data_IF_258663387106
#
_entry.id   IF_258663387106
#
_cell.length_a   1.000
_cell.length_b   1.000
_cell.length_c   1.000
_cell.angle_alpha   90.00
_cell.angle_beta   90.00
_cell.angle_gamma   90.00
#
_symmetry.space_group_name_H-M   'P 1'
#
loop_
_entity.id
_entity.type
_entity.pdbx_description
1 polymer ?
#
# COMPACT_ATOMS: atom_id res chain seq x y z
N UNK A 1 7.71 47.30 -21.47
CA UNK A 1 8.41 46.64 -21.35
C UNK A 1 7.91 45.22 -21.20
N UNK A 2 6.91 45.13 -22.62
CA UNK A 2 6.76 43.85 -22.86
C UNK A 2 7.10 42.21 -22.98
N UNK A 3 6.75 41.61 -22.01
CA UNK A 3 7.29 40.39 -21.88
C UNK A 3 6.92 39.20 -22.97
N UNK A 4 7.28 39.20 -23.87
CA UNK A 4 7.17 38.15 -25.28
C UNK A 4 7.01 36.73 -24.93
N UNK A 5 6.46 35.98 -24.10
CA UNK A 5 6.39 34.56 -23.74
C UNK A 5 6.66 33.69 -24.79
N UNK A 6 7.41 33.29 -25.04
CA UNK A 6 7.76 32.27 -26.61
C UNK A 6 7.48 30.91 -26.11
N UNK A 7 6.07 30.89 -26.73
CA UNK A 7 5.79 29.14 -26.64
C UNK A 7 6.77 28.43 -27.43
N UNK A 8 7.60 27.34 -26.80
CA UNK A 8 7.78 26.62 -27.97
C UNK A 8 7.28 25.13 -27.65
N UNK A 9 6.43 24.56 -29.12
CA UNK A 9 6.03 23.67 -28.97
C UNK A 9 7.19 22.78 -29.25
N UNK A 10 7.26 21.16 -29.02
CA UNK A 10 8.36 20.51 -29.36
C UNK A 10 7.03 19.46 -30.08
N UNK A 11 7.21 18.85 -31.42
CA UNK A 11 6.92 17.90 -32.06
C UNK A 11 7.51 16.79 -32.37
N UNK A 12 7.96 15.41 -32.37
CA UNK A 12 8.59 14.48 -32.35
C UNK A 12 8.80 14.22 -34.07
N UNK A 13 9.59 14.34 -34.57
CA UNK A 13 9.41 14.14 -36.54
C UNK A 13 9.44 12.50 -36.31
N UNK A 14 8.89 12.29 -37.17
CA UNK A 14 9.42 10.72 -38.05
C UNK A 14 10.46 9.91 -37.93
N UNK A 15 11.02 8.91 -37.86
CA UNK A 15 12.05 8.25 -38.05
C UNK A 15 12.50 8.00 -39.54
N UNK A 16 13.80 8.75 -40.16
CA UNK A 16 13.97 8.38 -41.62
C UNK A 16 14.12 7.21 -41.75
N UNK A 17 13.92 6.95 -43.01
CA UNK A 17 13.97 5.68 -43.55
C UNK A 17 14.68 4.84 -43.34
N UNK A 18 15.91 5.55 -43.09
CA UNK A 18 17.26 4.97 -42.85
C UNK A 18 17.38 4.03 -41.61
N UNK A 19 17.15 4.59 -40.76
CA UNK A 19 17.40 4.08 -39.54
C UNK A 19 16.04 3.27 -39.50
N UNK A 20 14.97 3.21 -39.18
CA UNK A 20 13.86 2.05 -39.73
C UNK A 20 14.30 0.92 -40.44
N UNK A 21 15.02 0.92 -41.82
CA UNK A 21 15.86 -0.29 -42.15
C UNK A 21 16.46 -1.12 -41.30
N UNK A 22 17.70 0.21 -41.04
CA UNK A 22 18.69 -0.61 -40.02
C UNK A 22 17.99 -1.13 -38.88
N UNK A 23 16.84 -0.13 -38.02
CA UNK A 23 16.56 -1.42 -36.45
C UNK A 23 15.45 -2.03 -37.27
N UNK A 24 15.16 -2.64 -38.17
CA UNK A 24 14.52 -3.57 -38.84
C UNK A 24 15.66 -4.95 -38.48
N UNK A 25 16.37 -4.25 -39.41
CA UNK A 25 17.70 -5.43 -40.26
C UNK A 25 18.42 -5.70 -38.64
N UNK A 26 18.48 -5.26 -37.98
CA UNK A 26 19.13 -5.79 -36.55
C UNK A 26 18.02 -6.10 -35.33
N UNK A 27 16.77 -6.51 -35.79
CA UNK A 27 15.41 -6.95 -34.66
C UNK A 27 15.82 -6.15 -33.22
N UNK A 28 16.45 -4.43 -33.59
CA UNK A 28 15.96 -3.83 -32.69
C UNK A 28 14.64 -2.90 -31.61
N UNK A 29 14.29 -3.18 -30.78
CA UNK A 29 13.17 -3.58 -29.66
C UNK A 29 13.47 -1.90 -28.99
N UNK A 30 12.50 -1.24 -28.95
CA UNK A 30 12.74 0.27 -28.35
C UNK A 30 12.42 -0.49 -26.96
N UNK A 31 13.38 0.05 -25.59
CA UNK A 31 13.40 0.03 -24.24
C UNK A 31 12.10 0.88 -24.13
N UNK A 32 11.75 0.53 -22.56
CA UNK A 32 11.31 1.16 -21.89
C UNK A 32 11.37 2.41 -21.59
N UNK A 33 9.96 3.18 -22.00
CA UNK A 33 10.00 4.56 -21.88
C UNK A 33 9.85 5.46 -20.89
N UNK A 34 10.08 6.61 -20.83
CA UNK A 34 9.55 7.59 -19.26
C UNK A 34 8.08 7.01 -18.80
N UNK A 35 7.46 7.18 -20.16
CA UNK A 35 5.61 6.89 -19.74
C UNK A 35 5.53 5.45 -19.50
N UNK A 36 6.64 4.22 -19.41
CA UNK A 36 6.05 3.00 -19.02
C UNK A 36 6.19 3.27 -17.36
N UNK A 37 7.10 4.90 -17.11
CA UNK A 37 7.15 4.93 -15.23
C UNK A 37 5.98 5.10 -15.04
N UNK A 38 4.95 6.04 -15.57
CA UNK A 38 3.90 6.19 -15.45
C UNK A 38 2.34 5.82 -15.37
N UNK A 39 2.81 4.19 -16.60
CA UNK A 39 1.71 3.36 -16.04
C UNK A 39 1.68 2.56 -14.26
N UNK A 40 0.07 2.38 -14.09
CA UNK A 40 -0.42 1.92 -13.18
C UNK A 40 0.01 0.19 -12.88
N UNK A 41 1.06 -0.06 -12.08
CA UNK A 41 1.49 -1.65 -11.68
C UNK A 41 0.22 -2.27 -11.36
N UNK A 42 -0.39 -3.50 -12.03
CA UNK A 42 -1.15 -3.76 -11.05
C UNK A 42 -1.00 -4.29 -9.52
N UNK A 43 -2.23 -3.61 -8.47
CA UNK A 43 -1.94 -3.56 -7.93
C UNK A 43 -1.39 -5.61 -7.29
N UNK A 44 -0.71 -6.13 -7.20
CA UNK A 44 0.55 -7.57 -6.75
C UNK A 44 -0.74 -7.32 -4.81
N UNK A 45 -1.76 -7.71 -4.55
CA UNK A 45 -1.87 -8.73 -3.24
C UNK A 45 -0.88 -8.93 -2.60
N UNK A 46 -0.11 -8.55 -2.07
CA UNK A 46 0.90 -8.52 -0.83
C UNK A 46 0.35 -9.81 -0.05
N UNK A 47 -0.94 -10.94 -0.61
CA UNK A 47 -1.18 -11.77 0.26
C UNK A 47 -0.09 -12.82 -0.78
N UNK A 48 1.24 -12.78 -0.15
CA UNK A 48 2.80 -14.01 0.37
C UNK A 48 1.57 -15.12 0.90
N UNK A 49 0.90 -16.50 0.22
CA UNK A 49 0.46 -17.11 0.99
C UNK A 49 1.80 -17.96 1.87
N UNK A 50 2.21 -17.90 3.11
CA UNK A 50 2.74 -18.37 4.17
C UNK A 50 3.73 -20.19 3.26
N UNK A 51 4.44 -20.33 2.22
CA UNK A 51 4.78 -21.41 1.77
C UNK A 51 4.84 -22.32 2.90
N UNK A 52 4.69 -23.60 2.77
CA UNK A 52 4.84 -24.85 3.54
C UNK A 52 6.84 -24.67 3.48
N UNK A 53 7.29 -24.24 2.32
CA UNK A 53 9.04 -23.44 3.07
C UNK A 53 9.29 -22.63 3.80
N UNK A 54 8.37 -21.93 4.71
CA UNK A 54 8.90 -20.85 5.01
C UNK A 54 8.46 -21.28 6.77
N UNK A 55 7.86 -22.23 6.69
CA UNK A 55 7.88 -23.14 8.37
C UNK A 55 9.64 -23.30 8.43
N UNK A 56 9.42 -22.81 9.87
CA UNK A 56 11.20 -23.24 10.55
C UNK A 56 11.10 -24.86 10.16
N UNK A 57 12.20 -25.60 10.30
CA UNK A 57 12.51 -26.99 10.06
C UNK A 57 12.73 -27.14 11.68
N UNK A 58 12.19 -28.08 12.09
CA UNK A 58 12.57 -28.56 13.30
C UNK A 58 13.67 -30.06 13.29
N UNK A 59 14.56 -29.92 13.93
CA UNK A 59 15.52 -30.63 14.08
C UNK A 59 15.32 -31.51 15.05
N UNK A 60 15.21 -33.00 15.35
CA UNK A 60 15.20 -33.84 16.87
C UNK A 60 16.92 -34.40 16.85
N UNK A 61 17.09 -34.22 17.54
CA UNK A 61 18.38 -34.57 18.22
C UNK A 61 18.91 -35.79 18.79
N UNK A 62 17.57 -36.18 19.52
CA UNK A 62 17.56 -37.94 20.10
C UNK A 62 16.55 -38.34 19.64
N UNK A 63 15.97 -39.42 19.03
CA UNK A 63 14.93 -40.35 18.36
C UNK A 63 13.86 -40.64 19.79
N UNK A 64 14.38 -40.48 20.98
CA UNK A 64 12.99 -40.01 22.14
C UNK A 64 12.67 -39.03 22.56
N UNK A 65 12.88 -38.06 22.35
CA UNK A 65 12.02 -36.58 22.23
C UNK A 65 11.42 -36.07 21.73
N UNK A 66 11.09 -36.52 20.20
CA UNK A 66 10.14 -36.02 19.25
C UNK A 66 9.43 -36.71 18.30
N UNK A 67 7.99 -36.99 18.23
CA UNK A 67 7.68 -37.70 17.01
C UNK A 67 7.01 -37.19 16.12
N UNK A 68 6.84 -37.03 14.83
CA UNK A 68 6.55 -36.14 14.01
C UNK A 68 4.77 -35.97 14.48
N UNK A 69 3.93 -36.91 15.25
CA UNK A 69 2.60 -36.52 15.22
C UNK A 69 2.27 -36.06 16.75
N UNK A 70 3.54 -36.46 17.56
CA UNK A 70 3.50 -35.71 19.35
C UNK A 70 3.51 -34.26 18.94
N UNK A 71 4.50 -33.74 18.08
CA UNK A 71 4.85 -32.33 17.63
C UNK A 71 3.81 -31.87 17.39
N UNK A 72 2.83 -31.96 16.15
CA UNK A 72 1.79 -31.47 15.63
C UNK A 72 0.45 -31.90 16.46
N UNK A 73 0.36 -33.19 17.09
CA UNK A 73 -0.84 -32.87 18.24
C UNK A 73 -0.32 -32.01 19.51
N UNK A 74 0.66 -31.45 19.88
CA UNK A 74 1.05 -30.26 20.31
C UNK A 74 0.43 -29.05 19.81
N UNK A 75 0.86 -29.03 18.81
CA UNK A 75 0.28 -27.89 18.10
C UNK A 75 -1.34 -27.92 17.83
N UNK A 76 -1.72 -28.64 17.50
CA UNK A 76 -3.37 -29.03 17.68
C UNK A 76 -4.05 -28.64 18.75
N UNK A 77 -3.19 -28.91 20.05
CA UNK A 77 -4.31 -28.98 21.59
C UNK A 77 -3.46 -26.99 22.09
N UNK A 78 -2.88 -26.60 21.51
CA UNK A 78 -2.26 -25.70 21.94
C UNK A 78 -2.86 -24.05 21.35
N UNK A 79 -3.66 -24.90 20.21
CA UNK A 79 -4.00 -23.61 19.57
C UNK A 79 -5.74 -23.29 19.95
N UNK A 80 -5.65 -24.97 20.72
CA UNK A 80 -6.96 -25.01 20.80
C UNK A 80 -7.71 -24.55 22.22
N UNK A 81 -6.12 -24.47 23.63
CA UNK A 81 -5.93 -23.83 24.30
C UNK A 81 -6.16 -22.19 24.35
N UNK A 82 -5.36 -21.70 23.52
CA UNK A 82 -5.15 -20.44 23.10
C UNK A 82 -6.98 -19.77 22.79
N UNK A 83 -7.50 -20.38 22.13
CA UNK A 83 -9.42 -20.43 21.79
C UNK A 83 -9.94 -20.48 22.51
N UNK A 84 -9.66 -21.41 23.64
CA UNK A 84 -10.70 -22.05 25.15
C UNK A 84 -10.23 -20.47 26.02
N UNK A 85 -9.29 -19.87 26.28
CA UNK A 85 -8.48 -18.96 27.03
C UNK A 85 -9.82 -17.68 27.41
N UNK A 86 -10.03 -17.61 28.64
CA UNK A 86 -10.91 -16.29 28.64
C UNK A 86 -10.14 -15.35 28.01
N UNK A 87 -10.95 -14.29 27.12
CA UNK A 87 -10.61 -12.91 27.18
C UNK A 87 -9.63 -12.06 28.42
N UNK A 88 -8.55 -11.81 27.71
CA UNK A 88 -7.24 -11.06 28.60
C UNK A 88 -8.02 -9.96 29.00
N UNK A 89 -8.38 -9.76 30.14
CA UNK A 89 -9.33 -8.32 30.85
C UNK A 89 -7.93 -6.92 30.74
N UNK A 90 -6.73 -7.55 31.12
CA UNK A 90 -5.98 -6.58 31.16
C UNK A 90 -5.76 -5.42 29.51
N UNK A 91 -6.66 -6.19 28.73
CA UNK A 91 -6.48 -5.25 27.32
C UNK A 91 -7.93 -4.48 27.17
N UNK A 92 -7.36 -3.44 26.33
CA UNK A 92 -8.88 -2.50 26.40
C UNK A 92 -9.84 -2.71 25.11
N UNK A 93 -11.23 -3.24 25.06
CA UNK A 93 -11.95 -3.47 24.07
C UNK A 93 -12.50 -2.41 23.21
N UNK A 94 -11.83 -2.58 21.65
CA UNK A 94 -12.13 -1.83 20.85
C UNK A 94 -13.33 -2.19 20.14
N UNK A 95 -14.02 -1.21 19.68
CA UNK A 95 -15.61 -1.20 18.79
C UNK A 95 -15.11 -0.81 18.31
N UNK A 96 -15.21 -1.85 16.42
CA UNK A 96 -15.12 -1.34 15.37
C UNK A 96 -16.39 -1.55 14.81
N UNK A 97 -17.06 -0.34 14.14
CA UNK A 97 -18.47 0.08 13.53
C UNK A 97 -18.20 -1.66 12.34
N UNK A 98 -19.41 -2.31 11.86
CA UNK A 98 -19.55 -2.96 11.26
C UNK A 98 -20.06 -1.98 10.02
N UNK A 99 -19.33 -2.68 9.12
CA UNK A 99 -19.71 -2.34 7.48
C UNK A 99 -21.04 -3.10 7.35
N UNK A 100 -22.30 -2.51 7.79
CA UNK A 100 -23.41 -3.02 7.20
C UNK A 100 -23.68 -3.13 6.07
N UNK A 101 -23.58 -4.25 5.14
CA UNK A 101 -24.15 -4.84 4.42
C UNK A 101 -25.29 -4.81 4.50
N UNK A 102 -25.81 -3.94 2.98
CA UNK A 102 -27.15 -3.19 2.84
C UNK A 102 -28.02 -3.92 2.53
N UNK A 103 -28.68 -5.02 3.47
CA UNK A 103 -29.58 -5.75 3.47
C UNK A 103 -30.24 -5.83 5.04
N UNK A 104 -31.11 -4.72 5.30
CA UNK A 104 -31.66 -4.63 6.02
C UNK A 104 -32.16 -3.30 6.97
N UNK A 105 -33.26 -2.70 5.81
CA UNK A 105 -33.32 -1.18 5.65
C UNK A 105 -34.73 -1.28 7.22
N UNK A 106 -35.17 0.02 7.81
CA UNK A 106 -36.18 0.73 8.40
C UNK A 106 -36.12 -0.13 9.47
N UNK A 107 -35.69 0.93 10.51
CA UNK A 107 -36.37 1.61 11.67
C UNK A 107 -35.54 2.77 12.84
N UNK A 108 -36.06 3.54 12.97
CA UNK A 108 -35.67 4.84 14.20
C UNK A 108 -34.62 5.50 13.73
N UNK A 109 -34.98 6.56 13.77
CA UNK A 109 -34.60 7.96 14.09
C UNK A 109 -33.31 9.14 14.02
N UNK A 110 -33.71 9.78 13.33
CA UNK A 110 -32.77 10.85 12.68
C UNK A 110 -33.12 11.81 13.89
N UNK A 111 -31.94 12.60 14.37
CA UNK A 111 -31.95 14.04 14.40
C UNK A 111 -31.23 14.61 13.71
N UNK A 112 -31.77 16.06 13.46
CA UNK A 112 -31.33 17.44 12.61
C UNK A 112 -29.48 17.41 12.78
N UNK A 113 -29.72 18.39 11.89
CA UNK A 113 -28.33 19.31 11.62
C UNK A 113 -28.36 20.72 12.54
N UNK A 114 -26.60 20.46 12.95
CA UNK A 114 -26.64 21.55 13.51
C UNK A 114 -25.14 22.32 12.71
N UNK A 115 -25.11 23.50 11.78
CA UNK A 115 -24.36 24.30 10.69
C UNK A 115 -23.30 24.54 12.37
N UNK A 116 -21.86 24.43 12.08
CA UNK A 116 -20.37 25.60 12.36
C UNK A 116 -19.49 25.70 11.82
N UNK A 117 -19.74 27.22 11.33
CA UNK A 117 -18.78 28.09 11.11
C UNK A 117 -17.40 27.68 10.29
N UNK A 118 -17.00 28.53 8.78
CA UNK A 118 -16.41 28.52 8.48
C UNK A 118 -15.13 29.73 8.78
N UNK A 119 -14.41 29.43 9.35
CA UNK A 119 -12.84 30.11 9.19
C UNK A 119 -12.46 30.49 8.51
N UNK A 120 -12.17 31.88 8.50
CA UNK A 120 -11.62 32.78 7.06
C UNK A 120 -9.88 32.72 7.68
N UNK A 121 -9.22 32.64 7.03
CA UNK A 121 -7.63 33.24 6.95
C UNK A 121 -6.61 32.22 7.28
N UNK A 122 -5.47 32.32 6.84
CA UNK A 122 -5.04 33.65 5.30
C UNK A 122 -3.89 32.67 4.15
N UNK A 123 -4.31 32.96 3.22
CA UNK A 123 -3.31 32.10 2.50
C UNK A 123 -1.74 32.44 2.72
N UNK A 124 -0.76 31.95 2.69
CA UNK A 124 0.78 32.29 2.63
C UNK A 124 1.03 31.75 1.64
N UNK A 125 1.34 32.38 0.42
CA UNK A 125 1.58 32.45 -1.00
C UNK A 125 2.89 32.18 -0.89
N UNK A 126 3.79 31.78 -0.24
CA UNK A 126 5.54 30.99 0.00
C UNK A 126 5.83 32.46 0.31
N UNK A 127 7.93 32.81 0.69
CA UNK A 127 8.18 31.74 1.53
C UNK A 127 9.55 32.45 2.35
N UNK A 128 9.49 33.26 2.96
CA UNK A 128 10.66 34.18 4.06
C UNK A 128 10.20 34.15 5.70
N UNK A 129 9.69 33.32 6.23
CA UNK A 129 9.80 33.67 7.49
C UNK A 129 10.95 32.51 7.86
N UNK A 130 12.30 32.86 7.30
CA UNK A 130 13.10 33.71 7.73
C UNK A 130 13.81 33.43 9.25
N UNK A 131 14.07 32.64 9.57
CA UNK A 131 14.81 32.09 11.11
C UNK A 131 16.28 31.78 10.44
N UNK A 132 17.07 32.64 10.14
CA UNK A 132 18.36 32.26 9.82
C UNK A 132 19.61 33.00 11.22
N UNK A 133 18.95 31.95 12.15
CA UNK A 133 19.65 32.71 13.61
C UNK A 133 19.77 31.72 14.38
N UNK A 134 20.72 30.80 14.30
CA UNK A 134 22.01 29.90 15.57
C UNK A 134 22.82 29.35 14.88
N UNK A 135 23.71 30.41 14.79
CA UNK A 135 25.42 29.88 14.76
C UNK A 135 25.75 29.79 16.29
N UNK A 136 25.73 28.31 16.83
CA UNK A 136 26.85 28.20 17.49
C UNK A 136 27.21 26.72 18.13
#
# INVERSE_FOLDING_TARGET
MSRKKHNVSYIKPNEPKFLRELKEQIGYKEGPTIDTKREVLPQYSDNEEEHEEDKPVVVVLNSEHLSAQQAEAYKKKKGKEEANTPADLSKRIIFRKNKITEAESDKADKPLKKKIKKSKQEKFVLSFSDNDEDYS
#
